data_IF_679412871420
#
_entry.id   IF_679412871420
#
_cell.length_a   1.000
_cell.length_b   1.000
_cell.length_c   1.000
_cell.angle_alpha   90.00
_cell.angle_beta   90.00
_cell.angle_gamma   90.00
#
_symmetry.space_group_name_H-M   'P 1'
#
loop_
_entity.id
_entity.type
_entity.pdbx_description
1 polymer ?
#
# COMPACT_ATOMS: atom_id res chain seq x y z
N UNK A 1 -6.75 21.09 -24.83
CA UNK A 1 -7.73 20.38 -23.56
C UNK A 1 -7.65 19.47 -22.86
N UNK A 2 -6.70 19.50 -21.73
CA UNK A 2 -6.13 18.13 -21.10
C UNK A 2 -7.34 17.35 -20.90
N UNK A 3 -7.51 16.50 -21.09
CA UNK A 3 -8.42 15.58 -20.83
C UNK A 3 -8.94 15.28 -19.39
N UNK A 4 -10.07 15.46 -18.80
CA UNK A 4 -10.13 15.10 -17.16
C UNK A 4 -10.63 13.91 -17.01
N UNK A 5 -9.38 13.39 -16.04
CA UNK A 5 -9.69 12.18 -15.57
C UNK A 5 -10.97 11.47 -14.99
N UNK A 6 -11.02 9.45 -15.62
CA UNK A 6 -12.37 9.32 -15.56
C UNK A 6 -12.04 9.38 -14.30
N UNK A 7 -13.58 9.09 -13.42
CA UNK A 7 -14.01 9.37 -12.18
C UNK A 7 -15.37 8.51 -12.05
N UNK A 8 -14.79 7.13 -11.59
CA UNK A 8 -16.19 6.03 -11.56
C UNK A 8 -17.00 5.70 -10.66
N UNK A 9 -16.57 6.26 -9.38
CA UNK A 9 -16.81 5.80 -8.00
C UNK A 9 -18.41 6.47 -7.71
N UNK A 10 -19.28 5.70 -6.86
CA UNK A 10 -20.43 6.31 -6.55
C UNK A 10 -20.44 7.52 -5.86
N UNK A 11 -20.82 8.66 -5.43
CA UNK A 11 -20.87 10.00 -4.14
C UNK A 11 -22.05 9.19 -3.77
N UNK A 12 -22.06 9.40 -2.15
CA UNK A 12 -23.19 9.77 -1.23
C UNK A 12 -23.85 10.82 -1.93
N UNK A 13 -25.35 10.90 -1.71
CA UNK A 13 -26.23 11.90 -2.32
C UNK A 13 -25.51 13.31 -1.44
N UNK A 14 -25.46 12.97 -0.10
CA UNK A 14 -24.77 14.68 0.70
C UNK A 14 -24.11 15.03 -0.36
N UNK A 15 -22.95 14.66 -1.08
CA UNK A 15 -21.71 14.90 -1.60
C UNK A 15 -21.76 14.92 -3.08
N UNK A 16 -21.77 16.31 -3.28
CA UNK A 16 -21.59 16.24 -5.04
C UNK A 16 -20.14 16.48 -5.37
N UNK A 17 -19.92 15.86 -7.02
CA UNK A 17 -18.64 16.27 -7.51
C UNK A 17 -18.22 17.16 -8.12
N UNK A 18 -17.24 18.33 -7.70
CA UNK A 18 -17.35 19.51 -8.49
C UNK A 18 -16.61 18.86 -10.14
N UNK A 19 -17.36 19.19 -11.39
CA UNK A 19 -16.63 18.80 -12.17
C UNK A 19 -15.26 19.49 -12.58
N UNK A 20 -14.75 18.95 -13.86
CA UNK A 20 -13.33 18.88 -14.04
C UNK A 20 -12.17 19.21 -13.14
N UNK A 21 -12.36 18.81 -11.13
CA UNK A 21 -11.41 19.02 -10.76
C UNK A 21 -10.79 17.07 -10.46
N UNK A 22 -11.25 16.17 -11.23
CA UNK A 22 -10.19 14.67 -11.20
C UNK A 22 -9.19 15.06 -12.09
N UNK A 23 -8.23 14.77 -11.44
CA UNK A 23 -7.03 14.50 -11.95
C UNK A 23 -6.26 13.50 -11.75
N UNK A 24 -5.33 13.23 -12.34
CA UNK A 24 -4.20 12.10 -12.43
C UNK A 24 -3.00 12.38 -12.76
N UNK A 25 -1.70 11.48 -11.94
CA UNK A 25 -0.14 11.85 -12.87
C UNK A 25 -0.47 11.52 -13.80
N UNK A 26 -1.00 10.30 -14.33
CA UNK A 26 -1.44 9.72 -15.84
C UNK A 26 -2.01 10.05 -16.44
N UNK A 27 -2.01 10.31 -17.95
CA UNK A 27 -2.98 10.41 -18.36
C UNK A 27 -4.20 9.39 -18.65
N UNK A 28 -3.60 7.97 -19.02
CA UNK A 28 -4.73 6.68 -19.67
C UNK A 28 -5.19 6.10 -18.29
N UNK A 29 -4.94 6.55 -16.75
CA UNK A 29 -5.37 5.67 -15.67
C UNK A 29 -6.35 6.47 -15.44
N UNK A 30 -7.65 6.08 -14.57
CA UNK A 30 -8.35 7.04 -13.64
C UNK A 30 -8.17 8.01 -12.67
N UNK A 31 -8.80 8.92 -12.29
CA UNK A 31 -8.61 9.47 -11.36
C UNK A 31 -8.17 9.70 -10.31
N UNK A 32 -7.36 9.96 -9.66
CA UNK A 32 -6.49 9.77 -8.41
C UNK A 32 -6.87 10.41 -7.32
N UNK A 33 -7.52 11.70 -7.81
CA UNK A 33 -7.80 12.93 -7.13
C UNK A 33 -9.17 13.55 -7.53
N UNK A 34 -9.73 13.87 -6.95
CA UNK A 34 -11.48 14.97 -7.27
C UNK A 34 -11.25 15.77 -6.03
N UNK A 35 -12.23 16.78 -6.09
CA UNK A 35 -12.70 17.68 -5.18
C UNK A 35 -14.33 17.46 -5.48
N UNK A 36 -14.43 17.58 -3.90
CA UNK A 36 -16.05 16.87 -3.74
C UNK A 36 -16.95 18.44 -2.89
N UNK A 37 -18.30 18.55 -2.80
CA UNK A 37 -19.02 19.09 -2.05
C UNK A 37 -19.70 19.50 -1.20
N UNK A 38 -20.24 19.43 -0.35
CA UNK A 38 -21.30 19.36 0.31
C UNK A 38 -22.39 19.59 -0.59
N UNK A 39 -23.50 18.78 -0.47
CA UNK A 39 -24.88 19.15 -1.56
C UNK A 39 -25.78 19.76 -0.82
N UNK A 40 -25.49 19.85 0.04
CA UNK A 40 -26.59 20.73 1.11
C UNK A 40 -25.85 22.23 1.60
N UNK A 41 -24.17 22.51 1.75
CA UNK A 41 -23.29 23.50 1.94
C UNK A 41 -22.17 23.66 0.80
N UNK A 42 -22.85 24.06 -0.39
CA UNK A 42 -21.73 24.04 -1.52
C UNK A 42 -20.32 24.43 -1.04
N UNK A 43 -20.31 25.76 -0.06
CA UNK A 43 -19.23 26.25 0.70
C UNK A 43 -18.20 25.27 1.49
N UNK A 44 -18.70 24.34 1.61
CA UNK A 44 -17.53 22.89 2.23
C UNK A 44 -17.18 22.46 1.18
N UNK A 45 -15.80 22.70 0.78
CA UNK A 45 -15.20 21.74 -0.14
C UNK A 45 -14.64 20.49 0.46
N UNK A 46 -14.13 20.06 -0.19
CA UNK A 46 -13.53 18.42 0.15
C UNK A 46 -12.78 17.63 -1.12
N UNK A 47 -11.52 17.31 -0.40
CA UNK A 47 -10.82 16.56 -1.45
C UNK A 47 -10.90 14.82 -1.39
N UNK A 48 -10.74 14.33 -2.59
CA UNK A 48 -10.79 12.44 -2.48
C UNK A 48 -9.70 12.22 -3.21
N UNK A 49 -9.35 10.86 -2.63
CA UNK A 49 -7.66 10.66 -2.84
C UNK A 49 -7.97 9.12 -2.96
N UNK A 50 -7.60 8.29 -3.99
CA UNK A 50 -7.65 7.25 -4.43
C UNK A 50 -7.15 6.15 -3.29
N UNK A 51 -6.22 6.74 -3.31
CA UNK A 51 -5.21 5.71 -1.99
C UNK A 51 -5.88 5.70 -1.08
N UNK A 52 -6.74 6.79 -0.27
CA UNK A 52 -7.11 7.02 1.27
C UNK A 52 -8.73 5.99 1.22
N UNK A 53 -9.41 6.40 -0.27
CA UNK A 53 -10.17 5.34 -0.39
C UNK A 53 -10.16 3.99 -0.02
N UNK A 54 -8.92 3.43 -1.06
CA UNK A 54 -8.65 2.17 -1.35
C UNK A 54 -8.37 1.41 -0.05
N UNK A 55 -7.28 1.95 0.70
CA UNK A 55 -7.08 1.78 2.03
C UNK A 55 -8.04 2.33 3.54
N UNK A 56 -9.39 2.36 3.36
CA UNK A 56 -10.43 2.70 4.23
C UNK A 56 -9.69 3.46 5.08
N UNK A 57 -9.04 4.59 4.60
CA UNK A 57 -8.23 5.59 5.61
C UNK A 57 -9.12 6.75 6.14
N UNK A 58 -10.69 7.04 6.06
CA UNK A 58 -11.84 8.06 5.96
C UNK A 58 -12.39 7.00 7.54
N UNK A 59 -12.26 5.61 7.46
CA UNK A 59 -13.25 5.01 8.58
C UNK A 59 -12.44 5.13 10.12
N UNK A 60 -13.30 5.86 10.89
CA UNK A 60 -13.27 5.96 12.32
C UNK A 60 -13.27 5.23 13.52
N UNK A 61 -14.08 4.09 13.23
CA UNK A 61 -14.84 3.22 14.08
C UNK A 61 -13.71 1.59 13.72
N UNK A 62 -13.95 1.22 14.66
CA UNK A 62 -13.22 0.08 14.45
C UNK A 62 -14.83 -0.95 14.61
N UNK A 63 -14.75 -2.42 13.61
CA UNK A 63 -16.22 -3.30 13.78
C UNK A 63 -16.86 -3.54 14.92
N UNK A 64 -18.11 -3.07 15.32
CA UNK A 64 -18.76 -3.58 16.66
C UNK A 64 -18.22 -2.39 17.67
N UNK A 65 -17.50 -1.27 17.33
CA UNK A 65 -17.05 -0.30 18.45
C UNK A 65 -17.79 1.18 18.12
N UNK A 66 -18.32 2.13 19.11
CA UNK A 66 -18.56 3.26 18.97
C UNK A 66 -17.93 4.31 19.41
N UNK A 67 -16.30 3.86 19.74
CA UNK A 67 -15.35 4.55 20.32
C UNK A 67 -14.57 4.64 19.30
N UNK A 68 -14.20 5.96 18.78
CA UNK A 68 -13.93 6.59 18.15
C UNK A 68 -11.69 6.74 18.50
N UNK A 69 -12.09 5.29 17.60
CA UNK A 69 -10.49 4.65 18.39
C UNK A 69 -9.44 5.38 17.07
N UNK A 70 -9.91 5.06 15.78
CA UNK A 70 -8.55 5.91 14.64
C UNK A 70 -8.26 6.95 14.57
N UNK A 71 -8.81 8.42 14.90
CA UNK A 71 -8.73 9.93 15.48
C UNK A 71 -8.27 10.05 16.33
N UNK A 72 -6.34 10.13 16.40
CA UNK A 72 -5.89 10.44 17.37
C UNK A 72 -5.01 12.14 17.03
N UNK A 73 -4.38 12.52 18.61
CA UNK A 73 -3.38 13.58 17.93
C UNK A 73 -2.57 13.26 18.64
N UNK A 74 -1.76 14.02 18.08
CA UNK A 74 -0.05 13.66 18.57
C UNK A 74 0.72 12.73 18.67
N UNK A 75 1.50 12.29 20.15
CA UNK A 75 2.08 11.28 20.49
C UNK A 75 1.11 9.92 20.03
N UNK A 76 0.06 9.97 20.74
CA UNK A 76 -0.89 8.91 20.52
C UNK A 76 -1.49 8.16 19.32
N UNK A 77 -0.67 8.64 18.52
CA UNK A 77 -1.01 8.41 16.91
C UNK A 77 0.44 7.12 16.71
N UNK A 78 0.89 7.31 17.61
CA UNK A 78 2.15 6.05 17.74
C UNK A 78 1.76 4.98 18.72
N UNK A 79 1.51 5.47 19.66
CA UNK A 79 0.76 4.37 20.49
C UNK A 79 -0.50 3.27 19.51
N UNK A 80 -1.14 4.01 18.53
CA UNK A 80 -1.87 3.24 17.52
C UNK A 80 -1.36 2.19 17.01
N UNK A 81 0.17 2.47 16.42
CA UNK A 81 1.10 1.19 15.87
C UNK A 81 0.98 0.19 16.60
N UNK A 82 0.97 -0.06 18.08
CA UNK A 82 0.63 -1.20 18.91
C UNK A 82 -0.81 -2.19 18.96
N UNK A 83 -1.93 -1.15 18.29
CA UNK A 83 -3.49 -1.51 18.38
C UNK A 83 -3.56 -2.55 17.14
N UNK A 84 -3.89 -4.08 17.25
CA UNK A 84 -4.48 -4.87 16.87
C UNK A 84 -5.66 -4.49 15.28
N UNK A 85 -5.10 -4.13 14.53
CA UNK A 85 -6.31 -3.80 13.45
C UNK A 85 -6.98 -5.17 12.49
N UNK A 86 -7.35 -6.32 13.20
CA UNK A 86 -7.81 -7.58 12.28
C UNK A 86 -8.47 -7.37 11.71
N UNK A 87 -9.21 -6.70 11.11
CA UNK A 87 -10.34 -6.76 10.49
C UNK A 87 -9.89 -5.66 8.70
N UNK A 88 -8.80 -4.88 9.09
CA UNK A 88 -8.29 -3.94 8.18
C UNK A 88 -7.24 -4.43 7.57
N UNK A 89 -7.27 -5.15 6.29
CA UNK A 89 -6.84 -5.37 5.04
C UNK A 89 -5.11 -4.60 5.16
N UNK A 90 -5.49 -3.53 5.24
CA UNK A 90 -4.31 -2.50 5.12
C UNK A 90 -3.68 -3.02 5.94
N UNK A 91 -4.13 -2.99 7.38
CA UNK A 91 -3.13 -3.08 8.56
C UNK A 91 -1.93 -4.51 8.56
N UNK A 92 -2.83 -5.64 8.41
CA UNK A 92 -2.18 -6.89 7.33
C UNK A 92 -1.02 -6.96 6.47
N UNK A 93 -1.32 -5.98 5.36
CA UNK A 93 -0.56 -5.64 4.32
C UNK A 93 0.62 -4.88 4.79
N UNK A 94 0.48 -4.20 5.63
CA UNK A 94 1.57 -3.31 6.54
C UNK A 94 2.54 -4.38 7.50
N UNK A 95 1.82 -4.96 8.28
CA UNK A 95 2.47 -5.95 9.28
C UNK A 95 3.55 -6.81 8.56
N UNK A 96 2.73 -7.43 7.94
CA UNK A 96 3.39 -8.82 6.40
C UNK A 96 4.97 -7.98 6.10
N UNK A 97 4.49 -7.15 5.38
CA UNK A 97 5.76 -6.07 4.56
C UNK A 97 6.85 -5.34 5.35
N UNK A 98 6.67 -5.30 7.10
CA UNK A 98 7.27 -4.44 8.19
C UNK A 98 7.81 -6.27 9.26
N UNK A 99 7.31 -7.17 8.66
CA UNK A 99 7.98 -8.83 9.25
C UNK A 99 8.97 -9.08 8.27
N UNK A 100 8.31 -9.05 6.53
CA UNK A 100 9.25 -9.78 5.76
C UNK A 100 10.41 -8.91 5.91
N UNK A 101 10.40 -7.50 5.71
CA UNK A 101 11.48 -6.37 5.95
C UNK A 101 12.32 -6.72 7.04
N UNK A 102 11.91 -6.72 8.26
CA UNK A 102 13.04 -7.29 9.60
C UNK A 102 13.60 -8.81 9.21
N UNK A 103 13.15 -10.14 8.68
CA UNK A 103 13.89 -10.58 8.12
C UNK A 103 14.88 -10.10 6.85
N UNK A 104 14.38 -9.50 5.85
CA UNK A 104 15.04 -9.04 5.18
C UNK A 104 16.75 -8.20 5.91
N UNK A 105 16.76 -7.31 6.68
CA UNK A 105 17.81 -7.13 7.37
C UNK A 105 19.06 -7.78 8.38
N UNK A 106 17.89 -9.07 8.66
CA UNK A 106 18.40 -9.69 9.54
C UNK A 106 19.23 -10.54 8.26
N UNK A 107 18.69 -10.97 7.13
CA UNK A 107 19.45 -11.33 5.97
C UNK A 107 20.56 -10.41 5.49
N UNK A 108 20.51 -9.03 5.58
CA UNK A 108 21.51 -8.55 5.22
C UNK A 108 22.40 -8.43 6.32
N UNK A 109 22.35 -8.24 7.42
CA UNK A 109 23.13 -8.60 8.08
C UNK A 109 24.00 -10.07 8.15
N UNK A 110 23.47 -10.90 8.26
CA UNK A 110 24.33 -12.13 7.69
C UNK A 110 24.98 -12.66 6.47
N UNK A 111 24.75 -11.62 5.08
CA UNK A 111 25.57 -12.22 4.13
C UNK A 111 26.49 -10.44 3.68
N UNK A 112 26.23 -9.39 5.01
CA UNK A 112 27.29 -8.63 4.48
C UNK A 112 28.20 -8.53 5.45
N UNK A 113 28.27 -8.37 6.95
CA UNK A 113 28.87 -8.69 7.76
C UNK A 113 30.18 -9.12 7.65
N UNK A 114 30.21 -10.57 7.23
CA UNK A 114 31.50 -11.40 6.85
C UNK A 114 32.56 -10.62 5.69
N UNK A 115 31.89 -10.09 4.68
CA UNK A 115 33.08 -9.16 4.22
C UNK A 115 33.39 -7.85 5.03
N UNK A 116 32.70 -7.24 5.79
CA UNK A 116 33.36 -6.19 6.58
C UNK A 116 34.11 -6.75 7.72
N UNK A 117 34.17 -8.01 8.78
CA UNK A 117 34.24 -8.09 9.88
C UNK A 117 35.12 -9.32 9.37
N UNK A 118 36.54 -9.55 9.67
CA UNK A 118 37.01 -10.85 9.51
C UNK A 118 36.54 -12.38 10.71
N UNK A 119 36.02 -11.44 11.79
CA UNK A 119 35.43 -12.17 13.27
C UNK A 119 34.39 -12.94 13.03
N UNK A 120 33.45 -12.43 11.86
CA UNK A 120 32.06 -13.02 11.71
C UNK A 120 32.26 -13.79 10.64
N UNK A 121 31.56 -15.15 10.30
CA UNK A 121 32.31 -16.40 9.87
C UNK A 121 30.96 -16.36 8.87
N UNK A 122 31.10 -16.99 7.66
CA UNK A 122 29.90 -16.79 6.41
C UNK A 122 28.82 -17.93 7.09
N UNK A 123 27.75 -17.90 7.34
CA UNK A 123 26.74 -18.57 7.14
C UNK A 123 25.76 -18.68 6.15
N UNK A 124 26.01 -19.72 4.99
CA UNK A 124 25.02 -19.96 3.60
C UNK A 124 23.73 -20.40 3.90
N UNK A 125 23.69 -21.04 5.15
CA UNK A 125 22.15 -21.60 5.13
C UNK A 125 21.51 -20.70 5.64
N UNK A 126 22.03 -20.05 7.00
CA UNK A 126 20.93 -18.92 7.41
C UNK A 126 20.90 -17.92 6.70
N UNK A 127 21.73 -17.35 5.56
CA UNK A 127 21.24 -16.68 4.65
C UNK A 127 20.28 -17.01 3.32
N UNK A 128 20.07 -18.21 3.12
CA UNK A 128 19.67 -18.97 1.99
C UNK A 128 18.09 -19.20 2.69
N UNK A 129 18.05 -20.10 4.25
CA UNK A 129 16.45 -20.04 4.92
C UNK A 129 15.91 -18.37 5.09
N UNK A 130 16.45 -17.39 5.51
CA UNK A 130 16.21 -15.65 5.95
C UNK A 130 15.94 -15.07 4.21
N UNK A 131 16.51 -16.03 3.85
CA UNK A 131 16.04 -14.87 1.77
C UNK A 131 14.64 -15.65 1.48
N UNK A 132 14.70 -17.00 1.69
CA UNK A 132 13.14 -17.63 1.25
C UNK A 132 12.15 -17.41 2.19
N UNK A 133 12.24 -17.44 3.56
CA UNK A 133 11.18 -16.81 4.56
C UNK A 133 10.86 -15.26 4.27
N UNK A 134 12.11 -14.33 3.48
CA UNK A 134 11.52 -12.92 3.82
C UNK A 134 10.91 -12.74 2.40
N UNK A 135 11.59 -13.50 1.21
CA UNK A 135 10.32 -13.79 -0.16
C UNK A 135 9.04 -14.23 0.15
N UNK A 136 8.68 -14.90 0.91
CA UNK A 136 7.78 -15.92 1.21
C UNK A 136 6.38 -15.15 1.96
N UNK A 137 6.75 -14.23 2.74
CA UNK A 137 6.54 -13.26 3.17
C UNK A 137 5.78 -12.15 2.20
N UNK A 138 6.91 -11.74 1.66
CA UNK A 138 6.80 -10.42 0.99
C UNK A 138 5.13 -10.90 -0.45
N UNK A 139 5.76 -12.05 -0.68
CA UNK A 139 4.67 -12.64 -1.92
C UNK A 139 3.17 -12.73 -1.10
N UNK A 140 3.19 -13.55 0.33
CA UNK A 140 1.58 -13.05 0.61
C UNK A 140 1.42 -11.89 0.76
N UNK A 141 2.07 -10.94 1.27
CA UNK A 141 1.65 -9.86 1.91
C UNK A 141 1.30 -8.87 0.36
N UNK A 142 2.00 -9.46 -0.64
CA UNK A 142 1.59 -8.77 -2.27
C UNK A 142 0.32 -9.51 -2.77
N UNK A 143 -0.21 -10.62 -2.54
CA UNK A 143 -1.52 -10.93 -2.67
C UNK A 143 -2.60 -10.24 -2.25
N UNK A 144 -2.47 -10.51 -0.70
CA UNK A 144 -3.45 -9.13 -0.06
C UNK A 144 -3.19 -7.43 -0.61
N UNK A 145 -2.31 -6.88 -1.09
CA UNK A 145 -2.38 -5.98 -1.95
C UNK A 145 -3.59 -5.86 -3.32
N UNK A 146 -3.88 -6.80 -4.04
CA UNK A 146 -4.66 -7.41 -4.65
C UNK A 146 -6.26 -7.21 -4.38
N UNK A 147 -6.43 -7.93 -3.18
CA UNK A 147 -7.89 -7.61 -2.51
C UNK A 147 -7.77 -6.72 -1.96
N UNK A 148 -7.21 -6.10 -1.33
CA UNK A 148 -7.73 -4.67 -1.05
C UNK A 148 -8.09 -3.99 -2.23
N UNK A 149 -7.35 -3.92 -3.15
CA UNK A 149 -7.46 -3.27 -4.42
C UNK A 149 -9.35 -3.66 -4.89
N UNK A 150 -9.30 -5.25 -4.74
CA UNK A 150 -10.75 -5.59 -5.03
C UNK A 150 -12.34 -5.24 -4.22
N UNK A 151 -11.75 -5.37 -3.03
CA UNK A 151 -12.43 -5.41 -1.89
C UNK A 151 -12.71 -3.51 -1.42
N UNK A 152 -12.16 -2.55 -2.08
CA UNK A 152 -12.24 -0.95 -1.83
C UNK A 152 -13.95 -0.88 -2.10
N UNK A 153 -14.39 0.42 -1.47
CA UNK A 153 -15.39 0.67 -1.31
C UNK A 153 -15.96 0.91 -3.18
N UNK A 154 -17.28 1.02 -3.73
CA UNK A 154 -17.16 1.36 -4.66
C UNK A 154 -18.28 3.00 -4.22
N UNK A 155 -18.90 3.36 -3.48
CA UNK A 155 -19.49 4.24 -2.57
C UNK A 155 -18.46 4.85 -2.03
N UNK A 156 -17.81 6.20 -2.11
CA UNK A 156 -17.01 6.99 -1.39
C UNK A 156 -17.61 6.75 -0.25
N UNK A 157 -17.38 6.11 0.90
CA UNK A 157 -17.03 5.76 1.91
C UNK A 157 -17.39 7.53 3.01
N UNK A 158 -16.77 8.50 2.30
CA UNK A 158 -15.89 10.00 2.91
C UNK A 158 -17.88 10.66 2.60
N UNK A 159 -18.70 10.45 2.25
CA UNK A 159 -19.72 10.78 2.48
C UNK A 159 -20.60 10.64 3.56
N UNK A 160 -20.67 9.19 3.91
CA UNK A 160 -21.63 8.71 5.48
C UNK A 160 -20.63 9.27 6.40
N UNK A 161 -19.35 9.40 6.23
CA UNK A 161 -18.38 9.57 7.39
C UNK A 161 -18.56 11.22 7.45
N UNK A 162 -18.97 12.29 6.32
CA UNK A 162 -19.44 13.17 6.31
C UNK A 162 -20.38 13.51 7.15
N UNK A 163 -21.59 12.48 6.66
CA UNK A 163 -23.01 12.97 7.29
C UNK A 163 -23.28 12.88 8.84
N UNK A 164 -22.35 12.02 9.49
CA UNK A 164 -22.19 11.31 10.52
C UNK A 164 -21.51 12.68 11.42
N UNK A 165 -20.21 13.59 10.40
CA UNK A 165 -19.92 14.54 11.44
C UNK A 165 -20.91 16.04 10.50
N UNK A 166 -21.58 15.92 10.09
CA UNK A 166 -22.04 17.37 9.88
C UNK A 166 -23.74 16.84 11.14
N UNK A 167 -24.47 15.87 11.00
CA UNK A 167 -25.54 15.73 11.86
C UNK A 167 -25.66 15.16 13.25
N UNK A 168 -24.11 15.67 13.60
CA UNK A 168 -24.02 15.19 15.13
C UNK A 168 -24.75 13.74 16.16
N UNK A 169 -25.00 13.02 15.53
CA UNK A 169 -26.21 11.59 15.85
C UNK A 169 -24.91 10.92 16.26
N UNK A 170 -24.74 10.64 17.99
CA UNK A 170 -23.92 9.68 18.10
C UNK A 170 -24.49 8.27 17.14
N UNK A 171 -23.78 7.32 17.23
CA UNK A 171 -23.80 6.06 16.65
C UNK A 171 -24.85 5.20 17.69
N UNK A 172 -25.88 4.92 16.96
CA UNK A 172 -26.20 3.90 18.04
C UNK A 172 -26.16 2.46 18.18
N UNK A 173 -24.99 2.20 18.54
CA UNK A 173 -24.06 0.59 18.55
C UNK A 173 -24.55 -0.08 19.08
N UNK A 174 -26.10 -0.72 19.27
CA UNK A 174 -26.92 -2.04 19.21
C UNK A 174 -27.43 -2.09 18.12
N UNK A 175 -27.46 -1.45 16.98
CA UNK A 175 -27.83 -1.64 15.65
C UNK A 175 -26.85 -1.39 14.76
N UNK A 176 -25.37 -0.74 14.99
CA UNK A 176 -24.50 -0.38 13.82
C UNK A 176 -23.63 -1.67 14.79
N UNK A 177 -24.03 -2.85 14.08
CA UNK A 177 -23.36 -3.78 14.11
C UNK A 177 -22.28 -3.79 13.17
N UNK A 178 -21.72 -5.04 13.10
CA UNK A 178 -20.69 -5.67 12.19
C UNK A 178 -20.55 -4.89 10.67
N UNK A 179 -19.88 -5.36 9.58
CA UNK A 179 -20.15 -5.02 8.04
C UNK A 179 -20.76 -5.95 7.82
N UNK A 180 -21.19 -7.21 8.74
CA UNK A 180 -22.73 -7.79 8.11
C UNK A 180 -24.43 -7.34 8.89
N UNK A 181 -24.37 -6.48 9.63
CA UNK A 181 -25.70 -6.01 10.74
C UNK A 181 -25.91 -4.43 9.75
N UNK A 182 -25.42 -3.97 9.48
CA UNK A 182 -25.96 -2.54 8.75
C UNK A 182 -27.56 -3.15 7.71
N UNK A 183 -27.33 -4.70 7.44
CA UNK A 183 -28.46 -5.02 6.12
C UNK A 183 -29.78 -5.63 7.33
N UNK A 184 -30.04 -5.21 8.44
CA UNK A 184 -31.04 -5.43 9.85
C UNK A 184 -31.59 -4.52 9.56
N UNK A 185 -31.62 -3.38 9.76
CA UNK A 185 -32.45 -2.05 9.64
C UNK A 185 -33.15 -1.94 8.56
N UNK A 186 -33.83 -2.92 8.03
CA UNK A 186 -34.80 -2.84 6.79
C UNK A 186 -36.14 -3.02 7.38
N UNK A 187 -36.39 -2.95 9.27
CA UNK A 187 -37.75 -3.56 8.90
C UNK A 187 -38.31 -2.48 10.37
N UNK A 188 -37.92 -1.03 10.25
CA UNK A 188 -39.02 0.15 10.92
C UNK A 188 -38.70 1.69 10.48
N UNK A 189 -40.04 1.92 10.01
CA UNK A 189 -40.42 3.22 9.71
C UNK A 189 -39.19 4.11 8.84
N UNK A 190 -39.84 4.04 7.33
CA UNK A 190 -40.46 5.45 6.92
C UNK A 190 -39.65 6.48 6.62
N UNK A 191 -38.81 6.70 6.56
CA UNK A 191 -38.11 7.77 6.43
C UNK A 191 -37.43 7.78 4.39
N UNK A 192 -37.72 8.71 3.56
CA UNK A 192 -37.10 8.38 2.20
C UNK A 192 -35.62 8.55 2.37
N UNK A 193 -34.56 8.36 2.70
CA UNK A 193 -33.68 8.43 2.17
C UNK A 193 -32.82 6.77 1.43
N UNK A 194 -32.07 7.01 0.76
CA UNK A 194 -31.27 6.25 -0.26
C UNK A 194 -30.79 5.04 0.92
N UNK A 195 -30.90 3.99 0.51
CA UNK A 195 -30.40 2.66 1.29
C UNK A 195 -28.98 2.71 1.22
N UNK A 196 -28.05 2.19 2.19
CA UNK A 196 -27.09 1.93 2.47
C UNK A 196 -26.41 0.81 1.19
N UNK A 197 -24.88 0.88 0.96
CA UNK A 197 -24.90 -0.05 0.23
C UNK A 197 -24.89 -1.28 1.23
N UNK A 198 -26.06 -2.48 0.28
CA UNK A 198 -25.94 -3.57 1.10
C UNK A 198 -24.89 -4.51 1.36
N UNK A 199 -24.43 -5.39 2.30
CA UNK A 199 -23.40 -6.58 2.04
C UNK A 199 -22.81 -7.12 0.97
N UNK A 200 -21.65 -6.42 1.15
CA UNK A 200 -20.98 -6.51 -0.12
C UNK A 200 -20.28 -7.86 0.14
N UNK A 201 -20.62 -8.94 -0.83
CA UNK A 201 -19.62 -10.58 -0.29
C UNK A 201 -18.17 -10.03 -1.03
N UNK A 202 -17.39 -10.54 -0.10
CA UNK A 202 -15.94 -10.00 -0.14
C UNK A 202 -16.05 -11.12 -1.48
N UNK A 203 -14.97 -10.08 -2.40
CA UNK A 203 -13.98 -10.58 -3.70
C UNK A 203 -12.89 -11.52 -3.82
N UNK A 204 -12.85 -12.43 -3.74
CA UNK A 204 -11.53 -13.37 -3.29
C UNK A 204 -10.98 -13.60 -4.56
N UNK A 205 -12.04 -13.61 -6.11
CA UNK A 205 -11.08 -13.30 -7.30
C UNK A 205 -12.04 -12.34 -8.61
N UNK A 206 -11.85 -11.95 -9.57
CA UNK A 206 -12.30 -11.24 -10.60
C UNK A 206 -11.32 -10.76 -11.47
N UNK A 207 -12.41 -10.99 -13.13
CA UNK A 207 -11.68 -10.86 -14.16
C UNK A 207 -12.27 -9.41 -14.90
N UNK A 208 -12.67 -8.71 -13.69
CA UNK A 208 -13.48 -7.21 -14.03
C UNK A 208 -12.41 -6.47 -14.76
N UNK A 209 -12.63 -5.65 -15.60
CA UNK A 209 -11.82 -4.90 -16.58
C UNK A 209 -11.59 -3.33 -15.87
N UNK A 210 -12.46 -2.88 -15.17
CA UNK A 210 -12.08 -1.45 -14.62
C UNK A 210 -10.76 -1.19 -13.74
N UNK A 211 -10.48 -2.69 -13.19
CA UNK A 211 -9.86 -2.28 -12.15
C UNK A 211 -8.22 -2.18 -12.69
N UNK A 212 -8.18 -2.33 -13.97
CA UNK A 212 -6.67 -2.43 -14.72
C UNK A 212 -6.67 -0.74 -15.23
N UNK A 213 -7.41 0.03 -14.96
CA UNK A 213 -7.30 1.45 -15.06
C UNK A 213 -6.97 2.54 -13.70
N UNK A 214 -6.75 1.69 -12.85
CA UNK A 214 -6.71 2.53 -11.28
C UNK A 214 -5.39 1.80 -10.73
N UNK A 215 -4.51 2.59 -10.45
CA UNK A 215 -3.17 2.86 -9.86
C UNK A 215 -2.79 1.76 -8.83
N UNK A 216 -3.40 2.20 -7.98
CA UNK A 216 -3.44 1.52 -6.69
C UNK A 216 -3.38 -0.26 -7.11
N UNK A 217 -4.34 -0.47 -7.88
CA UNK A 217 -4.68 -2.25 -8.54
C UNK A 217 -3.29 -2.41 -9.40
N UNK A 218 -3.15 -1.56 -10.27
CA UNK A 218 -1.70 -1.69 -10.91
C UNK A 218 -0.52 -1.87 -10.22
N UNK A 219 -0.43 -1.25 -9.24
CA UNK A 219 0.90 -1.15 -8.56
C UNK A 219 0.96 -2.24 -7.38
N UNK A 220 -0.08 -2.74 -6.83
CA UNK A 220 -0.20 -4.13 -6.22
C UNK A 220 -0.25 -5.60 -7.45
N UNK A 221 -0.65 -5.28 -8.83
CA UNK A 221 -0.92 -6.32 -9.46
C UNK A 221 1.09 -6.52 -9.94
N UNK A 222 1.50 -5.04 -10.47
CA UNK A 222 3.16 -5.26 -10.80
C UNK A 222 3.90 -5.97 -9.20
N UNK A 223 3.49 -5.51 -8.19
CA UNK A 223 4.18 -5.65 -6.51
C UNK A 223 4.08 -7.52 -6.76
N UNK A 224 3.32 -8.27 -7.19
CA UNK A 224 2.89 -9.42 -7.22
C UNK A 224 3.64 -9.74 -8.06
N UNK A 225 3.89 -9.86 -8.92
CA UNK A 225 4.34 -10.80 -10.22
C UNK A 225 5.56 -10.34 -10.04
N UNK A 226 6.79 -9.09 -9.46
CA UNK A 226 7.75 -9.11 -8.77
C UNK A 226 8.26 -10.05 -7.63
N UNK A 227 7.10 -9.86 -6.97
CA UNK A 227 7.28 -10.49 -5.49
C UNK A 227 7.36 -11.92 -5.70
N UNK A 228 6.90 -13.00 -6.89
CA UNK A 228 6.13 -14.01 -6.94
C UNK A 228 7.61 -14.71 -8.12
N UNK A 229 8.62 -13.28 -8.96
CA UNK A 229 9.28 -13.57 -9.74
C UNK A 229 10.44 -13.78 -8.76
N UNK A 230 10.60 -12.95 -8.10
CA UNK A 230 12.25 -12.58 -6.76
C UNK A 230 11.76 -14.01 -5.99
N UNK A 231 10.60 -14.71 -5.53
CA UNK A 231 10.52 -15.55 -4.51
C UNK A 231 10.95 -16.98 -5.55
N UNK A 232 11.06 -16.95 -6.69
CA UNK A 232 12.00 -18.22 -7.19
C UNK A 232 13.65 -17.80 -7.19
N UNK A 233 13.90 -17.17 -6.88
CA UNK A 233 15.35 -16.89 -6.49
C UNK A 233 15.59 -17.22 -4.76
N UNK A 234 14.24 -16.62 -3.89
CA UNK A 234 14.08 -17.22 -2.49
C UNK A 234 14.26 -18.50 -1.97
N UNK A 235 13.16 -19.22 -3.16
CA UNK A 235 13.29 -20.77 -2.97
C UNK A 235 14.54 -21.11 -3.26
N UNK A 236 15.38 -21.17 -4.52
CA UNK A 236 16.44 -21.31 -4.89
C UNK A 236 17.79 -20.87 -3.97
N UNK A 237 17.71 -19.86 -2.89
CA UNK A 237 18.54 -19.93 -2.11
C UNK A 237 18.75 -20.91 -0.88
N UNK A 238 17.71 -21.97 -0.62
CA UNK A 238 17.54 -22.82 0.04
C UNK A 238 18.75 -23.84 0.13
N UNK A 239 19.79 -24.23 1.06
CA UNK A 239 20.94 -24.56 0.73
C UNK A 239 20.86 -25.72 0.01
N UNK A 240 20.05 -26.93 0.51
CA UNK A 240 20.36 -27.79 -0.87
C UNK A 240 19.86 -27.80 -2.16
N UNK A 241 19.02 -26.94 -2.46
CA UNK A 241 18.52 -26.47 -4.21
C UNK A 241 20.16 -25.60 -4.03
N UNK A 242 20.53 -24.76 -3.51
CA UNK A 242 21.44 -23.77 -3.60
C UNK A 242 22.98 -24.74 -4.03
N UNK A 243 23.11 -25.56 -2.99
CA UNK A 243 24.27 -26.24 -3.57
C UNK A 243 24.10 -27.35 -4.99
N UNK A 244 23.06 -27.82 -5.02
CA UNK A 244 22.57 -28.38 -6.62
C UNK A 244 22.86 -27.90 -7.88
N UNK A 245 22.99 -26.36 -7.74
CA UNK A 245 22.44 -25.39 -8.45
C UNK A 245 24.14 -24.62 -8.84
N UNK A 246 24.83 -24.62 -8.08
CA UNK A 246 26.25 -23.56 -7.35
C UNK A 246 27.39 -24.00 -8.63
N UNK A 247 27.28 -25.06 -9.03
CA UNK A 247 28.50 -25.59 -10.01
C UNK A 247 27.88 -25.10 -11.29
N UNK A 248 26.05 -24.74 -11.78
CA UNK A 248 25.77 -24.91 -13.24
C UNK A 248 25.81 -22.99 -13.00
N UNK A 249 26.59 -22.70 -13.92
CA UNK A 249 26.51 -20.89 -14.06
C UNK A 249 25.57 -20.75 -14.79
N UNK A 250 25.27 -21.53 -16.22
CA UNK A 250 23.68 -20.86 -16.55
C UNK A 250 22.40 -21.35 -15.55
N UNK A 251 22.27 -22.29 -14.80
CA UNK A 251 21.42 -22.51 -13.93
C UNK A 251 21.51 -21.72 -12.59
N UNK A 252 22.89 -21.12 -11.98
CA UNK A 252 22.61 -20.49 -11.04
C UNK A 252 22.15 -19.26 -11.61
N UNK A 253 22.48 -18.71 -12.76
CA UNK A 253 22.13 -17.59 -13.25
C UNK A 253 20.67 -17.26 -13.52
N UNK A 254 20.11 -18.43 -14.20
CA UNK A 254 18.59 -18.76 -14.75
C UNK A 254 17.83 -18.00 -13.61
N UNK A 255 17.70 -19.31 -12.62
CA UNK A 255 16.87 -19.69 -11.23
C UNK A 255 17.53 -18.70 -10.08
N UNK A 256 18.73 -18.14 -9.71
CA UNK A 256 18.60 -17.38 -8.74
C UNK A 256 19.23 -16.17 -8.52
N UNK A 257 19.55 -15.85 -9.86
CA UNK A 257 20.81 -13.93 -9.87
C UNK A 257 19.24 -13.23 -10.71
N UNK A 258 19.27 -13.95 -12.10
CA UNK A 258 18.08 -13.15 -13.15
C UNK A 258 16.98 -12.87 -12.39
N UNK A 259 15.96 -13.60 -11.44
CA UNK A 259 14.58 -13.90 -10.55
C UNK A 259 14.78 -12.65 -9.42
N UNK A 260 16.11 -11.67 -8.74
CA UNK A 260 16.37 -10.96 -8.40
C UNK A 260 16.49 -9.86 -9.13
N UNK A 261 17.31 -9.74 -10.14
CA UNK A 261 16.76 -8.28 -11.02
C UNK A 261 15.95 -8.23 -11.06
N UNK A 262 15.18 -9.20 -11.91
CA UNK A 262 13.28 -8.83 -12.38
C UNK A 262 12.42 -8.42 -11.63
N UNK A 263 12.84 -9.05 -10.13
CA UNK A 263 11.99 -9.32 -8.62
C UNK A 263 12.13 -7.50 -8.75
N UNK A 264 13.42 -7.09 -8.05
CA UNK A 264 13.86 -6.17 -7.90
C UNK A 264 13.37 -4.83 -8.88
N UNK A 265 13.29 -5.39 -10.29
CA UNK A 265 13.15 -4.23 -11.16
C UNK A 265 11.21 -3.78 -10.77
N UNK A 266 10.46 -5.05 -10.96
CA UNK A 266 8.95 -4.75 -10.78
C UNK A 266 9.07 -4.20 -9.44
N UNK A 267 9.85 -4.40 -7.74
CA UNK A 267 9.42 -3.56 -7.20
C UNK A 267 9.57 -1.67 -7.10
N UNK A 268 10.93 -1.66 -7.95
CA UNK A 268 10.83 -0.32 -8.48
C UNK A 268 9.81 0.40 -9.15
N UNK A 269 9.16 -0.26 -10.52
CA UNK A 269 7.73 -0.22 -10.76
C UNK A 269 6.85 -0.44 -10.36
N UNK A 270 6.55 -0.79 -9.15
CA UNK A 270 5.32 -0.82 -8.25
C UNK A 270 5.18 0.38 -7.70
N UNK A 271 6.60 0.58 -6.88
CA UNK A 271 6.68 1.76 -5.72
C UNK A 271 6.87 3.14 -6.92
N UNK A 272 6.74 3.19 -7.99
CA UNK A 272 6.81 4.44 -8.51
C UNK A 272 5.19 4.61 -8.88
N UNK A 273 4.38 3.26 -9.36
CA UNK A 273 3.20 3.42 -9.17
C UNK A 273 2.40 3.74 -8.39
N UNK A 274 2.70 3.55 -6.90
CA UNK A 274 2.35 3.80 -5.49
C UNK A 274 3.16 5.29 -4.85
N UNK A 275 4.16 5.77 -5.62
CA UNK A 275 4.41 7.29 -5.56
C UNK A 275 2.90 8.35 -6.80
N UNK A 276 3.12 8.16 -7.92
CA UNK A 276 1.93 8.51 -9.21
C UNK A 276 0.91 8.43 -8.47
N UNK A 277 0.31 7.52 -7.95
CA UNK A 277 -1.37 7.19 -6.96
C UNK A 277 -1.64 8.96 -6.36
N UNK A 278 -0.53 8.94 -5.67
CA UNK A 278 -0.39 10.17 -4.68
C UNK A 278 -0.09 11.50 -4.95
N UNK A 279 0.57 11.50 -6.29
CA UNK A 279 0.64 13.13 -6.47
C UNK A 279 -0.41 13.76 -8.04
N UNK A 280 -0.23 14.54 -8.20
CA UNK A 280 -1.43 15.07 -8.85
C UNK A 280 -1.03 15.29 -10.47
N UNK A 281 0.30 15.51 -10.63
CA UNK A 281 1.12 15.35 -12.03
C UNK A 281 2.15 14.36 -11.75
N UNK A 282 3.12 14.05 -12.66
CA UNK A 282 3.69 13.07 -12.61
C UNK A 282 5.53 13.33 -12.39
N UNK A 283 4.85 15.15 -12.39
CA UNK A 283 6.73 15.77 -12.80
C UNK A 283 6.88 16.46 -11.22
N UNK A 284 5.41 16.44 -10.77
CA UNK A 284 5.48 17.16 -9.12
C UNK A 284 5.25 16.84 -8.07
N UNK A 285 6.45 16.13 -7.29
CA UNK A 285 6.74 15.08 -6.14
C UNK A 285 5.89 15.55 -4.97
N UNK A 286 4.86 14.66 -4.28
CA UNK A 286 3.68 14.88 -3.06
C UNK A 286 5.28 14.51 -2.24
N UNK A 287 6.07 15.19 -1.93
CA UNK A 287 7.34 14.90 -0.64
C UNK A 287 6.94 14.99 0.54
N UNK A 288 6.00 15.80 1.08
CA UNK A 288 5.12 15.81 1.96
C UNK A 288 3.72 14.75 2.78
N UNK A 289 3.55 14.09 1.39
CA UNK A 289 2.57 12.84 1.48
C UNK A 289 2.76 11.82 2.33
N UNK A 290 2.26 11.04 3.13
CA UNK A 290 2.82 10.19 3.78
C UNK A 290 2.85 8.74 2.53
N UNK A 291 1.80 8.56 2.11
CA UNK A 291 2.06 7.82 0.69
C UNK A 291 3.04 7.77 0.05
N UNK A 292 3.47 8.50 -0.82
CA UNK A 292 4.41 8.92 -1.36
C UNK A 292 5.83 8.71 -0.87
N UNK A 293 6.23 9.42 0.37
CA UNK A 293 7.26 8.41 1.21
C UNK A 293 7.36 7.06 1.44
N UNK A 294 6.08 6.72 1.54
CA UNK A 294 6.37 5.22 1.69
C UNK A 294 6.39 4.51 0.06
N UNK A 295 6.04 4.90 -1.04
CA UNK A 295 6.51 4.55 -2.22
C UNK A 295 7.60 5.07 -2.27
N UNK A 296 8.13 5.97 -2.07
CA UNK A 296 9.64 6.28 -2.47
C UNK A 296 11.16 5.61 -1.07
N UNK A 297 10.64 5.44 0.03
CA UNK A 297 11.35 4.28 0.65
C UNK A 297 11.66 2.83 0.04
N UNK A 298 10.33 2.51 -0.34
CA UNK A 298 9.89 1.48 -0.99
C UNK A 298 10.70 1.49 -2.88
N UNK A 299 10.96 2.53 -3.20
CA UNK A 299 11.70 2.30 -4.89
C UNK A 299 13.29 2.01 -4.95
N UNK A 300 13.83 2.79 -3.09
CA UNK A 300 14.86 3.11 -2.77
C UNK A 300 15.44 1.41 -2.58
N UNK A 301 14.15 0.61 -1.80
CA UNK A 301 14.74 -0.73 -1.31
C UNK A 301 14.56 -1.62 -2.60
N UNK A 302 13.47 -1.33 -3.77
CA UNK A 302 13.58 -2.10 -5.13
C UNK A 302 15.13 -1.66 -5.85
N UNK A 303 15.48 -0.65 -5.68
CA UNK A 303 17.17 -0.19 -6.39
C UNK A 303 18.14 -1.51 -5.54
N UNK A 304 17.98 -1.34 -4.05
CA UNK A 304 19.01 -1.99 -3.55
C UNK A 304 18.80 -3.61 -3.91
N UNK A 305 17.81 -4.74 -4.56
CA UNK A 305 16.95 -5.78 -4.47
C UNK A 305 17.95 -5.61 -5.62
N UNK A 306 17.39 -4.89 -6.87
CA UNK A 306 18.29 -5.12 -8.42
C UNK A 306 19.40 -5.00 -7.84
N UNK A 307 20.57 -4.34 -7.46
CA UNK A 307 21.44 -4.05 -7.27
C UNK A 307 21.86 -5.21 -6.84
N UNK A 308 21.45 -5.58 -6.12
CA UNK A 308 22.02 -7.02 -5.11
C UNK A 308 22.03 -8.30 -6.06
N UNK A 309 21.07 -8.43 -7.16
CA UNK A 309 20.87 -9.51 -7.90
C UNK A 309 22.18 -9.28 -9.70
N UNK A 310 22.13 -7.89 -9.59
CA UNK A 310 22.89 -7.66 -10.70
C UNK A 310 24.18 -7.63 -10.49
N UNK A 311 25.10 -7.12 -9.47
CA UNK A 311 26.06 -7.57 -8.71
C UNK A 311 26.41 -9.45 -8.74
N UNK A 312 25.68 -9.74 -7.85
CA UNK A 312 25.66 -11.31 -7.95
C UNK A 312 26.27 -12.59 -9.31
N UNK A 313 25.81 -11.89 -10.26
CA UNK A 313 26.19 -12.78 -11.39
C UNK A 313 27.78 -12.79 -11.68
N UNK A 314 28.50 -11.68 -10.93
CA UNK A 314 30.08 -11.52 -10.94
C UNK A 314 30.65 -12.27 -9.38
N UNK A 315 31.91 -13.61 -10.02
CA UNK A 315 32.38 -14.06 -8.46
C UNK A 315 33.34 -13.16 -7.75
N UNK A 316 33.59 -11.89 -8.90
CA UNK A 316 34.66 -11.21 -7.75
C UNK A 316 34.29 -10.18 -6.43
N UNK A 317 35.09 -10.43 -5.94
CA UNK A 317 35.31 -9.68 -4.33
C UNK A 317 34.37 -8.52 -4.60
N UNK A 318 34.96 -7.16 -4.83
CA UNK A 318 34.26 -5.98 -5.05
C UNK A 318 32.97 -6.50 -5.25
N UNK A 319 32.66 -7.15 -6.69
CA UNK A 319 30.82 -7.05 -7.00
C UNK A 319 30.03 -7.80 -5.72
N UNK A 320 30.51 -9.22 -5.05
CA UNK A 320 30.05 -9.97 -4.03
C UNK A 320 29.88 -8.80 -3.20
N UNK A 321 30.75 -7.86 -2.87
CA UNK A 321 30.42 -6.66 -1.44
C UNK A 321 29.31 -5.90 -1.96
N UNK A 322 29.45 -5.37 -3.03
CA UNK A 322 28.44 -4.79 -3.65
C UNK A 322 27.01 -5.50 -3.70
N UNK A 323 26.79 -6.47 -3.74
CA UNK A 323 25.71 -7.42 -3.72
C UNK A 323 24.87 -7.56 -2.44
N UNK A 324 26.06 -7.87 -1.66
CA UNK A 324 25.40 -8.32 -0.10
C UNK A 324 24.89 -6.82 0.88
N UNK A 325 26.12 -6.15 0.49
CA UNK A 325 25.84 -4.12 0.61
C UNK A 325 24.40 -3.72 -0.13
N UNK A 326 24.37 -4.14 -1.22
CA UNK A 326 22.62 -3.83 -1.85
C UNK A 326 22.12 -4.22 -0.95
N UNK A 327 22.15 -5.52 -0.78
CA UNK A 327 20.99 -6.15 0.39
C UNK A 327 20.81 -5.44 1.61
N UNK A 328 21.46 -4.96 2.37
CA UNK A 328 21.82 -4.57 3.30
C UNK A 328 21.39 -3.72 3.66
N UNK A 329 21.31 -2.20 2.39
CA UNK A 329 20.46 -0.70 2.77
C UNK A 329 19.27 -1.10 1.87
N UNK A 330 19.26 -2.24 1.23
CA UNK A 330 17.79 -1.93 0.11
C UNK A 330 16.73 -2.60 1.50
N UNK A 331 16.62 -3.58 2.39
CA UNK A 331 16.22 -4.00 3.30
C UNK A 331 15.82 -3.12 4.45
N UNK A 332 16.13 -2.63 4.73
CA UNK A 332 16.45 -0.93 5.72
C UNK A 332 15.34 -0.15 4.95
N UNK A 333 15.57 0.38 3.43
CA UNK A 333 14.97 1.48 2.93
C UNK A 333 13.29 0.62 2.90
N UNK A 334 13.97 -0.76 2.84
CA UNK A 334 11.93 -1.44 2.51
C UNK A 334 11.46 -1.39 4.12
N UNK A 335 11.83 -1.57 5.25
CA UNK A 335 11.63 -1.48 6.61
C UNK A 335 10.95 0.03 7.19
N UNK A 336 11.80 0.95 6.48
CA UNK A 336 11.41 2.36 6.76
C UNK A 336 10.17 2.64 6.16
N UNK A 337 10.17 2.30 4.75
CA UNK A 337 8.59 1.69 4.03
C UNK A 337 7.53 1.31 4.40
N UNK A 338 7.57 0.42 4.85
CA UNK A 338 6.63 -0.37 5.49
C UNK A 338 6.31 0.32 7.07
N UNK A 339 6.73 0.48 7.74
CA UNK A 339 6.62 0.71 9.19
C UNK A 339 6.12 2.40 9.02
N UNK A 340 6.54 3.37 8.25
CA UNK A 340 5.66 4.24 7.38
C UNK A 340 4.22 3.47 7.24
N UNK A 341 4.14 2.35 6.38
CA UNK A 341 2.75 2.13 5.39
C UNK A 341 1.89 1.89 6.98
N UNK A 342 2.56 1.04 8.05
CA UNK A 342 1.97 0.76 9.42
C UNK A 342 1.47 2.09 10.33
N UNK A 343 2.17 2.77 10.48
CA UNK A 343 1.52 4.35 10.82
C UNK A 343 0.70 4.78 9.49
N UNK A 344 0.22 4.60 8.43
CA UNK A 344 -0.57 4.87 7.93
C UNK A 344 -1.96 3.93 8.12
N UNK A 345 -1.85 3.08 8.08
CA UNK A 345 -3.12 2.05 8.40
C UNK A 345 -3.94 1.67 9.75
N UNK A 346 -3.03 2.25 10.60
CA UNK A 346 -3.39 2.24 11.76
C UNK A 346 -4.22 3.82 11.92
N UNK A 347 -3.67 5.16 11.30
CA UNK A 347 -4.11 6.33 11.21
C UNK A 347 -5.41 6.92 10.57
N UNK A 348 -6.32 6.97 10.71
CA UNK A 348 -7.55 7.68 10.19
C UNK A 348 -7.28 8.96 9.41
N UNK A 349 -7.96 9.64 8.37
CA UNK A 349 -7.50 11.05 7.80
C UNK A 349 -8.77 11.29 7.56
N UNK A 350 -8.81 12.74 8.25
CA UNK A 350 -10.03 13.85 7.81
C UNK A 350 -10.29 14.36 6.44
N UNK A 351 -11.80 14.24 5.96
CA UNK A 351 -11.89 14.85 5.26
C UNK A 351 -11.18 16.17 5.42
N UNK A 352 -10.22 16.59 4.05
CA UNK A 352 -9.33 18.28 3.89
C UNK A 352 -10.83 19.12 3.21
N UNK A 353 -11.77 20.22 4.50
CA UNK A 353 -11.87 21.07 4.13
C UNK A 353 -10.64 21.81 3.90
N UNK A 354 -10.58 22.54 2.19
CA UNK A 354 -10.18 23.71 1.66
C UNK A 354 -10.84 24.82 2.95
N UNK A 355 -9.73 25.96 3.12
CA UNK A 355 -10.25 27.10 3.58
C UNK A 355 -10.78 28.00 2.88
N UNK A 356 -11.95 28.46 3.08
CA UNK A 356 -12.92 29.18 2.10
C UNK A 356 -11.72 30.82 1.96
N UNK A 357 -11.14 31.36 1.55
CA UNK A 357 -10.71 32.24 1.64
C UNK A 357 -9.02 32.26 1.54
N UNK A 358 -8.89 32.64 -0.55
CA UNK A 358 -7.43 32.71 -0.62
C UNK A 358 -7.34 33.46 -1.96
N UNK A 359 -8.04 34.79 -2.11
CA UNK A 359 -7.63 35.49 -3.82
C UNK A 359 -6.50 35.31 -4.44
N UNK A 360 -7.04 34.71 -5.40
CA UNK A 360 -6.20 34.89 -6.67
C UNK A 360 -4.82 35.40 -6.32
N UNK A 361 -3.57 34.77 -5.97
CA UNK A 361 -2.47 35.55 -6.82
C UNK A 361 -1.68 34.58 -7.37
N UNK A 362 -1.67 34.67 -8.59
CA UNK A 362 -0.50 34.10 -9.12
C UNK A 362 1.13 34.39 -8.32
N UNK A 363 1.72 33.60 -8.32
CA UNK A 363 2.84 33.66 -8.28
C UNK A 363 3.83 31.97 -8.78
#
# INVERSE_FOLDING_TARGET
>A
MSKTADFVHELHPAVKRIPGSERSALPSVKATHAKLVDADQPDVHYEWRSRDHRKARHQVYAPNSAKTNRRTAGWKKLGRMLVLEYWNISWWIAVLFTLGSVVWCVNGFIVFLPFVYSSVETNTVAGGWTAWVGATIFTAASLLLIWEAWNRSNTVYFGWGIEQVLQHRPVDVEQAGTYSDWAEIDHSDDTSGPAPPGQRKWIWWTTDTKYWRELGFLAGFVQLCAATIFWISGFTALPEVQDAILDNTPLLNGVFWSPQVVGGSGFIISSALYMFETQTKWYRPAITNLGWQIGFWNFIGGIGFTLCGAFGYSTRHWAQYQSTLSTFWGSWSFLIGSVMQWYEAVNAVEPIVPSQGGNGKAA
#
